data_IF_939656390083
#
_entry.id   IF_939656390083
#
_cell.length_a   1.000
_cell.length_b   1.000
_cell.length_c   1.000
_cell.angle_alpha   90.00
_cell.angle_beta   90.00
_cell.angle_gamma   90.00
#
_symmetry.space_group_name_H-M   'P 1'
#
loop_
_entity.id
_entity.type
_entity.pdbx_description
1 polymer ?
#
# COMPACT_ATOMS: atom_id res chain seq x y z
N UNK A 1 12.25 5.98 -20.45
CA UNK A 1 10.87 5.34 -21.37
C UNK A 1 9.66 5.93 -20.37
N UNK A 2 8.68 6.71 -21.18
CA UNK A 2 7.71 7.58 -20.62
C UNK A 2 6.74 6.31 -20.53
N UNK A 3 5.91 6.03 -19.52
CA UNK A 3 4.46 5.63 -19.18
C UNK A 3 3.54 6.00 -19.05
N UNK A 4 2.08 5.97 -20.42
CA UNK A 4 1.26 6.41 -20.01
C UNK A 4 0.58 5.76 -18.99
N UNK A 5 -0.21 6.36 -18.65
CA UNK A 5 -1.54 6.56 -17.21
C UNK A 5 -2.80 5.84 -18.03
N UNK A 6 -3.43 5.04 -17.70
CA UNK A 6 -4.46 4.50 -18.18
C UNK A 6 -5.51 5.01 -17.55
N UNK A 7 -6.81 5.45 -18.00
CA UNK A 7 -8.14 6.31 -17.46
C UNK A 7 -8.50 5.48 -16.12
N UNK A 8 -8.77 4.41 -16.44
CA UNK A 8 -8.80 3.44 -15.22
C UNK A 8 -7.82 2.53 -15.04
N UNK A 9 -7.29 3.07 -13.67
CA UNK A 9 -6.59 1.80 -12.98
C UNK A 9 -7.19 0.87 -12.70
N UNK A 10 -5.82 -0.55 -13.02
CA UNK A 10 -6.49 -2.25 -12.40
C UNK A 10 -6.28 -1.79 -10.35
N UNK A 11 -5.16 -1.53 -10.72
CA UNK A 11 -4.71 -1.50 -8.79
C UNK A 11 -4.61 0.24 -8.54
N UNK A 12 -4.75 0.69 -7.19
CA UNK A 12 -4.15 2.09 -6.52
C UNK A 12 -3.38 1.12 -5.09
N UNK A 13 -2.49 2.46 -5.27
CA UNK A 13 -1.61 2.07 -3.90
C UNK A 13 -1.76 3.49 -2.87
N UNK A 14 -1.64 3.15 -2.00
CA UNK A 14 -2.25 4.57 -0.58
C UNK A 14 -1.14 3.98 0.29
N UNK A 15 0.20 4.83 0.48
CA UNK A 15 1.04 4.98 1.49
C UNK A 15 0.38 5.61 2.45
N UNK A 16 0.36 5.15 3.82
CA UNK A 16 -0.15 6.25 5.07
C UNK A 16 0.82 5.70 6.04
N UNK A 17 1.51 6.78 6.57
CA UNK A 17 1.87 6.57 8.02
C UNK A 17 1.22 7.10 9.45
N UNK A 18 0.71 6.30 9.91
CA UNK A 18 0.20 5.73 11.43
C UNK A 18 0.67 6.10 12.19
N UNK A 19 0.67 7.33 13.26
CA UNK A 19 1.68 7.33 14.56
C UNK A 19 1.07 8.50 14.94
N UNK A 20 1.66 8.52 16.31
CA UNK A 20 1.52 9.65 17.00
C UNK A 20 2.96 10.29 17.12
N UNK A 21 2.86 11.79 17.11
CA UNK A 21 4.20 12.44 16.91
C UNK A 21 4.10 12.79 18.54
N UNK A 22 5.59 12.31 18.97
CA UNK A 22 6.29 12.70 20.32
C UNK A 22 4.84 14.21 20.86
N UNK A 23 4.72 14.41 21.74
CA UNK A 23 3.75 15.54 22.80
C UNK A 23 2.17 15.26 21.74
N UNK A 24 1.76 14.88 21.34
CA UNK A 24 0.35 14.39 20.85
C UNK A 24 -0.06 13.43 21.02
N UNK A 25 -0.28 13.44 22.89
CA UNK A 25 -0.51 11.52 23.51
C UNK A 25 -1.69 11.35 23.31
N UNK A 26 -2.81 11.63 22.21
CA UNK A 26 -4.05 11.09 21.31
C UNK A 26 -4.89 12.45 21.03
N UNK A 27 -5.17 12.07 19.81
CA UNK A 27 -5.70 12.96 18.50
C UNK A 27 -6.66 12.32 17.66
N UNK A 28 -7.81 12.96 17.59
CA UNK A 28 -9.11 13.16 15.84
C UNK A 28 -7.60 12.48 14.91
N UNK A 29 -7.02 13.17 14.81
CA UNK A 29 -6.36 13.39 13.32
C UNK A 29 -5.92 11.67 12.66
N UNK A 30 -5.34 10.92 13.76
CA UNK A 30 -4.75 9.92 13.12
C UNK A 30 -6.08 9.18 12.59
N UNK A 31 -7.17 9.04 13.06
CA UNK A 31 -8.34 8.69 12.90
C UNK A 31 -8.98 9.02 11.78
N UNK A 32 -9.21 10.46 11.82
CA UNK A 32 -9.31 11.06 10.36
C UNK A 32 -8.75 10.70 9.19
N UNK A 33 -7.06 10.62 9.38
CA UNK A 33 -6.68 10.20 7.89
C UNK A 33 -6.54 8.13 7.81
N UNK A 34 -7.21 8.11 8.48
CA UNK A 34 -7.49 6.32 8.35
C UNK A 34 -9.11 6.20 7.66
N UNK A 35 -9.70 7.22 8.28
CA UNK A 35 -11.28 7.46 7.82
C UNK A 35 -11.31 8.10 6.26
N UNK A 36 -10.14 8.76 5.68
CA UNK A 36 -9.94 9.64 4.37
C UNK A 36 -9.51 8.69 3.54
N UNK A 37 -8.07 7.58 3.50
CA UNK A 37 -8.16 6.66 3.38
C UNK A 37 -8.47 5.32 3.08
N UNK A 38 -9.77 5.25 4.16
CA UNK A 38 -10.67 4.12 4.41
C UNK A 38 -11.77 4.62 3.00
N UNK A 39 -12.16 5.98 3.18
CA UNK A 39 -13.52 6.48 2.08
C UNK A 39 -13.14 6.38 0.36
N UNK A 40 -11.17 6.83 0.64
CA UNK A 40 -10.55 6.44 -0.93
C UNK A 40 -11.14 4.84 -1.63
N UNK A 41 -10.51 4.30 -0.80
CA UNK A 41 -10.25 2.63 -1.13
C UNK A 41 -12.00 1.67 -1.29
N UNK A 42 -12.59 2.57 -0.45
CA UNK A 42 -14.66 2.09 -0.66
C UNK A 42 -14.78 2.93 -2.02
N UNK A 43 -14.56 3.84 -1.95
CA UNK A 43 -14.76 4.97 -3.60
C UNK A 43 -14.43 4.61 -4.67
N UNK A 44 -13.16 3.57 -4.52
CA UNK A 44 -12.21 4.00 -5.82
C UNK A 44 -13.21 2.17 -6.83
N UNK A 45 -13.39 1.49 -5.74
CA UNK A 45 -14.00 -0.06 -6.41
C UNK A 45 -15.08 -0.23 -6.18
N UNK A 46 -15.60 -0.40 -7.59
CA UNK A 46 -17.35 -1.38 -6.92
C UNK A 46 -17.27 -2.58 -6.49
N UNK A 47 -16.25 -3.51 -5.89
CA UNK A 47 -16.28 -4.18 -4.94
C UNK A 47 -16.57 -3.65 -3.76
N UNK A 48 -17.45 -4.26 -2.97
CA UNK A 48 -17.93 -3.70 -1.38
C UNK A 48 -17.86 -4.78 -0.70
N UNK A 49 -17.80 -4.34 0.94
CA UNK A 49 -17.58 -5.30 1.40
C UNK A 49 -19.13 -5.52 2.57
N UNK A 50 -19.44 -6.13 2.68
CA UNK A 50 -20.88 -6.54 3.46
C UNK A 50 -20.84 -7.53 4.40
N UNK A 51 -22.07 -7.59 5.69
CA UNK A 51 -21.47 -8.26 6.75
C UNK A 51 -22.84 -8.71 6.73
N UNK A 52 -22.40 -10.54 7.10
CA UNK A 52 -23.92 -10.85 7.26
C UNK A 52 -24.43 -10.95 8.90
N UNK A 53 -25.68 -11.34 9.22
CA UNK A 53 -26.30 -11.78 10.60
C UNK A 53 -25.29 -12.60 11.35
N UNK A 54 -24.79 -13.27 10.62
CA UNK A 54 -23.82 -14.19 11.82
C UNK A 54 -22.34 -13.49 11.76
N UNK A 55 -21.63 -12.41 10.86
CA UNK A 55 -20.89 -11.39 11.34
C UNK A 55 -19.93 -11.82 10.03
N UNK A 56 -19.64 -12.49 9.01
CA UNK A 56 -19.20 -12.99 7.99
C UNK A 56 -18.49 -11.84 6.84
N UNK A 57 -17.89 -12.68 6.40
CA UNK A 57 -16.88 -10.96 5.60
C UNK A 57 -17.73 -11.06 3.80
N UNK A 58 -18.15 -10.60 3.33
CA UNK A 58 -18.80 -11.18 2.12
C UNK A 58 -18.57 -9.75 0.98
N UNK A 59 -18.51 -10.14 -0.10
CA UNK A 59 -18.12 -9.03 -1.11
C UNK A 59 -19.54 -8.95 -2.24
N UNK A 60 -20.10 -7.98 -2.24
CA UNK A 60 -20.82 -7.27 -3.51
C UNK A 60 -20.39 -6.79 -4.65
N UNK A 61 -21.12 -6.89 -5.43
CA UNK A 61 -20.58 -6.31 -6.79
C UNK A 61 -21.73 -6.60 -8.08
N UNK A 62 -22.04 -5.02 -8.82
CA UNK A 62 -22.96 -5.10 -9.60
C UNK A 62 -23.00 -5.47 -10.82
N UNK A 63 -23.56 -6.28 -11.53
CA UNK A 63 -23.78 -6.79 -12.72
C UNK A 63 -24.27 -5.49 -13.73
N UNK A 64 -23.91 -5.22 -15.11
CA UNK A 64 -24.59 -4.52 -15.88
C UNK A 64 -26.18 -4.28 -15.96
N UNK A 65 -26.67 -5.88 -15.84
CA UNK A 65 -27.90 -5.53 -15.40
C UNK A 65 -28.37 -5.39 -14.21
N UNK A 66 -27.47 -4.17 -13.44
CA UNK A 66 -28.22 -4.10 -11.71
C UNK A 66 -28.37 -5.16 -10.90
N UNK A 67 -28.09 -6.84 -11.59
CA UNK A 67 -28.32 -7.66 -10.19
C UNK A 67 -27.13 -7.94 -9.78
N UNK A 68 -27.18 -7.76 -8.19
CA UNK A 68 -25.94 -8.05 -7.28
C UNK A 68 -25.48 -9.09 -7.25
N UNK A 69 -23.87 -9.39 -7.39
CA UNK A 69 -23.17 -10.78 -7.35
C UNK A 69 -22.51 -10.74 -5.98
N UNK A 70 -22.67 -11.51 -5.11
CA UNK A 70 -22.74 -12.25 -3.70
C UNK A 70 -21.65 -13.18 -3.18
N UNK A 71 -20.75 -12.97 -2.71
CA UNK A 71 -19.98 -14.16 -2.24
C UNK A 71 -19.24 -14.09 -1.04
N UNK A 72 -18.77 -14.71 -0.19
CA UNK A 72 -17.52 -14.59 0.38
C UNK A 72 -16.37 -13.59 0.13
N UNK A 73 -16.08 -12.81 0.72
CA UNK A 73 -14.81 -11.87 -0.12
C UNK A 73 -14.27 -11.98 -1.06
N UNK A 74 -13.24 -13.15 -0.42
CA UNK A 74 -12.01 -13.22 -0.83
C UNK A 74 -11.88 -14.07 -1.70
N UNK A 75 -13.12 -14.73 -1.96
CA UNK A 75 -13.30 -15.58 -3.13
C UNK A 75 -13.64 -15.05 -3.74
N UNK A 76 -14.79 -14.36 -3.55
CA UNK A 76 -15.25 -12.56 -5.01
C UNK A 76 -14.11 -12.03 -5.43
N UNK A 77 -13.13 -11.72 -4.89
CA UNK A 77 -11.99 -10.83 -4.83
C UNK A 77 -10.83 -11.96 -6.18
N UNK A 78 -10.85 -13.03 -5.66
CA UNK A 78 -9.74 -13.88 -6.71
C UNK A 78 -10.75 -14.16 -7.50
N UNK A 79 -11.99 -14.74 -7.81
CA UNK A 79 -12.63 -14.87 -9.16
C UNK A 79 -12.81 -13.87 -10.06
N UNK A 80 -12.89 -12.20 -9.39
CA UNK A 80 -12.61 -11.46 -10.24
C UNK A 80 -11.06 -11.11 -10.50
N UNK A 81 -10.48 -11.27 -9.87
CA UNK A 81 -9.05 -11.19 -10.29
C UNK A 81 -8.30 -12.24 -11.24
N UNK A 82 -8.86 -13.62 -11.41
CA UNK A 82 -8.17 -14.28 -12.27
C UNK A 82 -9.15 -14.95 -13.36
N UNK A 83 -10.38 -14.29 -13.24
CA UNK A 83 -11.38 -14.49 -14.65
C UNK A 83 -11.12 -13.67 -15.54
N UNK A 84 -11.34 -14.39 -17.20
CA UNK A 84 -11.75 -13.16 -18.27
C UNK A 84 -12.99 -11.83 -18.19
N UNK A 85 -14.02 -12.19 -16.98
CA UNK A 85 -15.63 -11.39 -16.52
C UNK A 85 -14.87 -9.81 -16.96
N UNK A 86 -15.41 -9.74 -18.52
CA UNK A 86 -15.04 -8.61 -18.79
C UNK A 86 -16.10 -7.14 -17.87
N UNK A 87 -17.04 -7.75 -17.39
CA UNK A 87 -18.05 -7.36 -16.84
C UNK A 87 -18.09 -6.85 -15.08
N UNK A 88 -17.40 -7.70 -14.85
CA UNK A 88 -16.18 -7.58 -13.34
C UNK A 88 -15.57 -6.64 -13.15
N UNK A 89 -13.99 -7.59 -14.49
CA UNK A 89 -13.12 -6.32 -14.49
C UNK A 89 -13.45 -5.22 -14.54
N UNK A 90 -13.89 -4.64 -15.62
CA UNK A 90 -14.03 -3.30 -15.56
C UNK A 90 -14.93 -2.51 -14.78
N UNK A 91 -15.27 -2.94 -13.69
CA UNK A 91 -15.72 -1.75 -12.29
C UNK A 91 -14.78 -2.31 -10.96
N UNK A 92 -13.81 -3.56 -11.40
CA UNK A 92 -13.04 -3.83 -10.07
C UNK A 92 -12.01 -2.78 -10.18
N UNK A 93 -11.48 -2.60 -8.92
CA UNK A 93 -9.96 -1.26 -9.31
C UNK A 93 -9.08 -2.17 -7.41
N UNK A 94 -8.16 -3.36 -7.75
CA UNK A 94 -7.58 -3.59 -6.19
C UNK A 94 -7.18 -2.50 -5.65
N UNK A 95 -7.50 -2.05 -4.42
CA UNK A 95 -7.26 -1.50 -3.27
C UNK A 95 -6.23 -1.86 -2.21
N UNK A 96 -4.85 -1.57 -2.32
CA UNK A 96 -3.60 -1.23 -1.93
C UNK A 96 -3.83 -0.40 -0.40
N UNK A 97 -3.10 -0.51 0.45
CA UNK A 97 -2.94 0.26 1.59
C UNK A 97 -1.55 -0.16 2.31
N UNK A 98 -0.24 0.53 2.61
CA UNK A 98 0.38 0.41 2.73
C UNK A 98 0.66 1.53 3.91
N UNK A 99 1.04 0.81 5.23
CA UNK A 99 1.08 1.53 6.34
C UNK A 99 2.31 1.36 7.13
N UNK A 100 3.29 2.57 7.61
CA UNK A 100 3.95 2.32 8.56
C UNK A 100 3.69 3.27 9.57
N UNK A 101 4.21 2.49 10.76
CA UNK A 101 4.01 2.87 12.01
C UNK A 101 5.16 3.45 12.78
N UNK A 102 5.72 4.49 13.43
CA UNK A 102 6.99 4.71 14.16
C UNK A 102 6.36 4.64 15.39
N UNK A 103 6.66 3.81 16.85
CA UNK A 103 6.33 4.57 18.03
C UNK A 103 5.63 2.90 19.03
N UNK A 104 5.77 2.03 18.51
CA UNK A 104 5.59 0.40 19.59
C UNK A 104 4.23 0.01 19.15
N UNK A 105 3.07 0.00 18.61
CA UNK A 105 1.94 -1.01 17.92
C UNK A 105 1.38 -1.80 17.55
N UNK A 106 2.56 -2.52 17.01
CA UNK A 106 2.57 -3.57 16.30
C UNK A 106 2.50 -5.11 17.23
N UNK A 107 1.52 -5.82 17.71
CA UNK A 107 0.81 -6.77 17.58
C UNK A 107 -0.13 -7.11 16.93
N UNK A 108 0.19 -8.15 15.52
CA UNK A 108 -0.66 -9.07 14.69
C UNK A 108 -2.11 -9.29 15.46
N UNK A 109 -1.97 -9.22 16.53
CA UNK A 109 -3.14 -9.80 17.50
C UNK A 109 -3.79 -8.72 18.03
N UNK A 110 -3.25 -7.59 18.19
CA UNK A 110 -4.47 -6.90 18.89
C UNK A 110 -4.26 -5.00 18.12
N UNK A 111 -5.09 -5.10 16.71
CA UNK A 111 -5.02 -3.76 16.21
C UNK A 111 -5.70 -2.72 16.66
N UNK A 112 -5.20 -1.45 16.69
CA UNK A 112 -6.52 -0.51 17.15
C UNK A 112 -7.21 0.00 16.46
N UNK A 113 -7.97 0.93 16.63
CA UNK A 113 -9.61 1.20 15.86
C UNK A 113 -9.18 1.70 14.87
N UNK A 114 -8.02 2.49 14.41
CA UNK A 114 -7.52 3.11 13.26
C UNK A 114 -6.87 1.81 12.13
N UNK A 115 -6.34 0.77 12.27
CA UNK A 115 -5.90 -0.44 12.10
C UNK A 115 -6.83 -1.28 11.01
N UNK A 116 -8.10 -1.10 12.19
CA UNK A 116 -9.50 -1.70 12.20
C UNK A 116 -10.37 -1.77 10.91
N UNK A 117 -10.11 -0.11 10.97
CA UNK A 117 -10.94 0.44 9.79
C UNK A 117 -10.65 0.51 8.74
N UNK A 118 -8.84 0.91 8.36
CA UNK A 118 -7.85 0.38 7.12
C UNK A 118 -8.05 -1.22 7.02
N UNK A 119 -7.93 -1.91 7.82
CA UNK A 119 -7.97 -3.83 7.72
C UNK A 119 -9.53 -3.95 6.64
N UNK A 120 -10.70 -2.77 7.18
CA UNK A 120 -12.39 -3.53 6.60
C UNK A 120 -12.19 -2.54 5.30
N UNK A 121 -11.03 -1.40 5.01
CA UNK A 121 -11.50 -0.62 3.81
C UNK A 121 -10.90 -1.08 2.51
N UNK A 122 -9.00 -1.46 3.20
CA UNK A 122 -8.62 -1.65 1.58
C UNK A 122 -8.75 -3.50 1.06
N UNK A 123 -8.63 -3.86 0.08
CA UNK A 123 -8.45 -5.12 -0.20
C UNK A 123 -7.36 -5.56 -0.20
N UNK A 124 -6.03 -5.25 -0.35
CA UNK A 124 -4.97 -5.32 1.01
C UNK A 124 -4.55 -4.47 1.62
N UNK A 125 -3.89 -4.88 3.04
CA UNK A 125 -3.72 -3.55 4.02
C UNK A 125 -1.85 -4.32 4.32
N UNK A 126 -0.99 -4.32 3.82
CA UNK A 126 0.41 -4.64 4.06
C UNK A 126 1.20 -3.12 5.29
N UNK A 127 1.66 -3.66 6.07
CA UNK A 127 2.83 -2.67 7.25
C UNK A 127 3.99 -2.91 6.99
N UNK A 128 4.96 -2.17 6.69
CA UNK A 128 6.22 -1.45 6.76
C UNK A 128 6.78 -1.88 8.51
N UNK A 129 7.31 -2.85 8.67
CA UNK A 129 7.99 -2.94 9.91
C UNK A 129 9.20 -1.70 10.58
N UNK A 130 9.10 -1.69 11.37
CA UNK A 130 10.26 -0.89 11.98
C UNK A 130 11.70 -2.06 12.02
N UNK A 131 11.77 -3.05 11.50
CA UNK A 131 12.91 -3.69 11.52
C UNK A 131 13.24 -3.03 10.01
N UNK A 132 12.58 -3.02 8.70
CA UNK A 132 12.79 -3.06 7.43
C UNK A 132 13.10 -1.58 7.36
N UNK A 133 12.06 -0.53 8.38
CA UNK A 133 12.66 0.71 7.67
C UNK A 133 14.16 1.13 8.79
N UNK A 134 14.22 0.40 10.18
CA UNK A 134 15.60 0.83 10.80
C UNK A 134 16.98 0.32 9.90
N UNK A 135 16.87 -1.20 9.12
CA UNK A 135 17.80 -1.32 7.83
C UNK A 135 18.03 -0.45 7.02
N UNK A 136 16.82 -0.21 6.76
CA UNK A 136 17.23 1.17 5.58
C UNK A 136 17.81 2.47 6.02
N UNK A 137 17.75 2.77 7.52
CA UNK A 137 17.98 4.02 7.90
C UNK A 137 19.58 3.25 7.95
N UNK A 138 19.66 2.48 8.26
CA UNK A 138 21.74 1.97 9.05
C UNK A 138 22.02 1.54 7.91
N UNK A 139 21.31 1.21 6.92
CA UNK A 139 22.26 0.93 6.02
C UNK A 139 22.84 1.64 4.61
N UNK A 140 21.97 3.00 4.52
CA UNK A 140 21.89 3.68 3.72
C UNK A 140 22.34 5.37 4.55
N UNK A 141 22.10 5.40 5.99
CA UNK A 141 21.98 6.93 6.13
C UNK A 141 23.09 6.75 7.37
N UNK A 142 23.10 5.82 8.51
CA UNK A 142 24.15 5.70 9.45
C UNK A 142 25.06 5.04 9.58
N UNK A 143 25.32 3.98 8.32
CA UNK A 143 26.80 3.31 8.42
C UNK A 143 27.08 2.86 6.50
N UNK A 144 26.70 3.74 5.79
CA UNK A 144 26.60 3.48 4.08
C UNK A 144 27.88 3.08 3.90
N UNK A 145 27.52 1.58 2.95
CA UNK A 145 28.73 1.24 2.40
C UNK A 145 29.13 2.47 1.20
N UNK A 146 30.39 2.71 0.72
CA UNK A 146 30.79 3.58 -0.48
C UNK A 146 29.84 4.04 -1.39
N UNK A 147 29.27 3.07 -1.94
CA UNK A 147 28.31 3.09 -3.17
C UNK A 147 26.86 3.40 -2.80
N UNK A 148 26.78 4.19 -1.50
CA UNK A 148 25.43 4.42 -1.26
C UNK A 148 25.99 5.77 -0.19
N UNK A 149 27.02 6.31 -0.23
CA UNK A 149 27.30 7.98 0.12
C UNK A 149 26.04 9.02 -0.57
N UNK A 150 26.15 8.98 -1.66
CA UNK A 150 25.64 9.68 -2.32
C UNK A 150 23.94 10.14 -1.74
N UNK A 151 23.27 9.34 -1.10
CA UNK A 151 22.19 9.14 -0.20
C UNK A 151 22.03 9.66 1.02
N UNK A 152 23.13 9.12 1.87
CA UNK A 152 23.22 10.27 3.03
C UNK A 152 23.96 11.96 3.18
N UNK A 153 24.74 11.65 1.99
CA UNK A 153 24.85 13.00 1.26
C UNK A 153 23.56 14.07 1.26
N UNK A 154 22.67 13.50 0.51
CA UNK A 154 21.53 14.00 -0.03
C UNK A 154 20.57 14.23 1.44
N UNK A 155 20.72 13.29 2.31
CA UNK A 155 19.73 13.56 3.33
C UNK A 155 20.38 14.45 4.60
N UNK A 156 21.86 14.30 4.60
CA UNK A 156 22.46 15.66 5.80
C UNK A 156 22.45 16.86 5.17
N UNK A 157 22.38 17.13 3.78
CA UNK A 157 22.02 18.52 2.91
C UNK A 157 20.66 19.07 3.41
N UNK A 158 20.22 18.39 2.99
CA UNK A 158 18.20 18.50 3.94
C UNK A 158 18.43 18.33 5.08
N UNK A 159 18.72 18.37 6.02
CA UNK A 159 18.64 18.89 7.23
C UNK A 159 19.61 19.59 8.23
N UNK A 160 20.55 20.01 7.56
CA UNK A 160 22.02 21.06 7.84
C UNK A 160 20.52 22.19 8.40
N UNK A 161 21.34 22.97 9.44
CA UNK A 161 20.89 24.44 9.77
C UNK A 161 21.26 25.17 9.13
N UNK A 162 21.86 25.15 8.04
CA UNK A 162 22.68 26.50 6.59
C UNK A 162 21.47 25.77 5.42
N UNK A 163 20.11 24.31 5.71
CA UNK A 163 20.25 24.49 4.31
C UNK A 163 19.18 25.18 3.95
N UNK A 164 18.94 25.52 2.33
CA UNK A 164 19.02 26.18 1.38
C UNK A 164 17.15 25.56 1.03
N UNK A 165 17.49 24.46 0.92
CA UNK A 165 15.84 23.47 0.04
C UNK A 165 16.71 22.45 0.24
N UNK A 166 15.18 21.63 0.55
CA UNK A 166 15.37 20.35 0.87
C UNK A 166 15.39 19.49 -0.38
N UNK A 167 16.69 18.09 -0.76
CA UNK A 167 16.58 17.23 -2.09
C UNK A 167 16.71 16.11 -1.98
N UNK A 168 15.97 15.60 -0.10
CA UNK A 168 15.51 13.94 -0.05
C UNK A 168 14.20 14.05 0.09
N UNK A 169 13.04 14.52 -0.77
CA UNK A 169 11.75 14.12 -0.67
C UNK A 169 11.18 13.69 -1.83
N UNK A 170 9.73 12.94 -1.47
CA UNK A 170 8.82 12.56 -2.77
C UNK A 170 8.61 13.40 -3.74
N UNK A 171 9.19 14.42 -3.62
CA UNK A 171 8.54 15.79 -4.94
C UNK A 171 9.85 15.69 -5.45
N UNK A 172 11.25 16.08 -4.59
CA UNK A 172 12.50 16.49 -5.30
C UNK A 172 13.44 16.04 -4.43
N UNK A 173 14.16 14.93 -5.51
CA UNK A 173 15.40 14.11 -4.94
C UNK A 173 16.41 14.41 -5.78
N UNK A 174 17.29 14.59 -4.94
CA UNK A 174 19.22 14.55 -5.54
C UNK A 174 18.84 13.69 -6.43
N UNK A 175 19.48 13.98 -7.80
CA UNK A 175 19.97 13.26 -8.79
C UNK A 175 20.64 11.60 -8.58
N UNK A 176 21.61 11.80 -8.03
CA UNK A 176 22.55 10.83 -8.02
C UNK A 176 22.07 9.88 -6.84
N UNK A 177 21.69 10.56 -5.46
CA UNK A 177 20.84 9.92 -4.80
C UNK A 177 19.30 8.85 -5.22
N UNK A 178 18.70 9.63 -6.14
CA UNK A 178 17.65 8.59 -6.78
C UNK A 178 18.42 7.65 -7.53
N UNK A 179 19.00 7.86 -8.15
CA UNK A 179 19.79 6.68 -9.28
C UNK A 179 20.25 5.24 -8.31
N UNK A 180 20.65 6.01 -6.94
CA UNK A 180 21.45 4.95 -5.92
C UNK A 180 20.70 4.35 -5.39
N UNK A 181 19.39 4.99 -4.97
CA UNK A 181 18.18 4.11 -4.32
C UNK A 181 16.96 3.15 -5.21
N UNK A 182 17.22 3.81 -6.40
CA UNK A 182 16.48 3.17 -7.68
C UNK A 182 17.87 1.69 -7.56
N UNK A 183 19.12 1.25 -7.84
CA UNK A 183 19.98 0.49 -7.60
C UNK A 183 19.46 -0.20 -6.66
N UNK A 184 19.51 0.50 -4.94
CA UNK A 184 19.48 -0.54 -3.99
C UNK A 184 17.75 -1.41 -3.59
N UNK A 185 16.54 -0.72 -3.66
CA UNK A 185 15.57 -1.37 -4.09
C UNK A 185 15.67 -2.25 -5.27
N UNK A 186 15.90 -2.43 -6.36
CA UNK A 186 16.28 -3.40 -7.32
C UNK A 186 17.54 -4.48 -6.88
N UNK A 187 18.32 -4.37 -6.39
CA UNK A 187 19.32 -4.79 -6.14
C UNK A 187 18.76 -6.52 -4.57
N UNK A 188 18.31 -5.51 -4.27
CA UNK A 188 17.56 -5.91 -2.54
C UNK A 188 16.15 -6.21 -2.73
N UNK A 189 14.70 -6.48 -3.69
CA UNK A 189 13.81 -6.92 -3.80
C UNK A 189 13.66 -7.81 -2.68
N UNK A 190 14.24 -9.24 -2.96
CA UNK A 190 13.91 -10.27 -2.35
C UNK A 190 13.90 -9.71 -0.02
N UNK A 191 14.64 -9.43 0.12
CA UNK A 191 14.81 -8.74 1.42
C UNK A 191 13.76 -7.65 1.77
N UNK A 192 14.13 -6.61 1.05
CA UNK A 192 12.72 -6.06 1.09
C UNK A 192 11.74 -6.17 1.19
N UNK A 193 10.68 -7.52 0.56
CA UNK A 193 9.92 -7.69 1.12
C UNK A 193 9.76 -8.73 1.89
N UNK A 194 10.49 -8.83 2.86
CA UNK A 194 10.41 -9.65 4.23
C UNK A 194 10.13 -7.81 4.89
N UNK A 195 10.59 -7.23 4.88
CA UNK A 195 10.24 -5.54 5.69
C UNK A 195 8.33 -5.49 5.93
N UNK A 196 7.54 -6.09 5.09
CA UNK A 196 6.11 -6.10 5.37
C UNK A 196 5.82 -7.11 5.47
N UNK A 197 4.86 -6.59 6.92
CA UNK A 197 4.27 -8.03 7.01
C UNK A 197 2.68 -7.65 6.28
N UNK A 198 1.30 -8.93 5.79
CA UNK A 198 -0.01 -8.76 5.63
C UNK A 198 -0.69 -8.42 6.87
N UNK A 199 -1.60 -7.49 7.12
CA UNK A 199 -2.38 -7.42 8.09
C UNK A 199 -3.82 -7.46 7.12
N UNK A 200 -4.42 -7.34 5.99
CA UNK A 200 -5.34 -8.12 5.12
C UNK A 200 -4.97 -8.44 3.93
N UNK A 201 -5.13 -9.04 3.42
CA UNK A 201 -6.34 -10.14 3.68
C UNK A 201 -5.62 -11.09 5.03
N UNK A 202 -6.04 -11.85 5.79
CA UNK A 202 -5.61 -12.84 6.89
C UNK A 202 -4.99 -13.91 5.82
N UNK A 203 -4.03 -14.61 6.32
CA UNK A 203 -3.26 -15.67 6.57
C UNK A 203 -2.68 -15.82 4.74
N UNK A 204 -2.58 -14.50 4.11
CA UNK A 204 -2.50 -14.60 3.11
C UNK A 204 -0.66 -14.16 2.97
N UNK A 205 0.21 -13.64 1.74
CA UNK A 205 1.78 -14.05 1.77
C UNK A 205 2.01 -12.85 1.13
N UNK A 206 2.69 -11.78 1.23
CA UNK A 206 3.25 -10.90 -0.26
C UNK A 206 3.03 -11.01 -1.51
N UNK A 207 3.44 -12.47 -1.60
CA UNK A 207 4.12 -13.38 -3.13
C UNK A 207 2.27 -13.52 -3.53
N UNK A 208 1.55 -13.56 -2.60
CA UNK A 208 -0.05 -13.51 -2.88
C UNK A 208 -0.52 -12.24 -4.11
N UNK A 209 -0.23 -11.53 -3.12
CA UNK A 209 -0.42 -9.92 -3.64
C UNK A 209 0.25 -9.77 -4.86
N UNK A 210 0.97 -9.92 -5.44
CA UNK A 210 2.42 -9.80 -6.26
C UNK A 210 1.68 -10.87 -7.48
N UNK A 211 1.37 -11.90 -7.05
CA UNK A 211 0.56 -12.65 -8.64
C UNK A 211 -0.66 -11.89 -8.75
N UNK A 212 -1.21 -12.00 -8.13
CA UNK A 212 -2.79 -10.57 -8.55
C UNK A 212 -2.31 -9.65 -9.14
N UNK A 213 -1.35 -8.89 -9.02
CA UNK A 213 -1.21 -7.40 -9.57
C UNK A 213 -0.42 -8.12 -10.74
N UNK A 214 0.36 -9.24 -11.04
CA UNK A 214 0.57 -9.55 -12.40
C UNK A 214 -0.36 -10.09 -13.33
N UNK A 215 -1.24 -10.81 -12.55
CA UNK A 215 -2.38 -11.42 -13.70
C UNK A 215 -3.16 -10.34 -13.88
N UNK A 216 -3.95 -8.85 -12.99
CA UNK A 216 -4.88 -7.93 -13.33
C UNK A 216 -3.47 -7.06 -14.77
N UNK A 217 -2.03 -6.91 -14.22
CA UNK A 217 -1.45 -6.38 -15.39
C UNK A 217 -1.33 -7.25 -16.78
N UNK A 218 -1.70 -8.70 -16.91
CA UNK A 218 -1.86 -9.04 -18.21
C UNK A 218 -2.88 -8.91 -19.08
N UNK A 219 -3.60 -8.82 -18.12
CA UNK A 219 -5.40 -8.41 -18.94
C UNK A 219 -5.39 -7.74 -20.03
N UNK A 220 -5.96 -7.59 -20.98
CA UNK A 220 -6.00 -6.78 -22.30
C UNK A 220 -7.10 -5.74 -21.75
N UNK A 221 -6.68 -4.80 -21.05
CA UNK A 221 -7.32 -3.14 -20.43
C UNK A 221 -7.91 -2.63 -22.14
N UNK A 222 -7.50 -2.63 -22.56
CA UNK A 222 -8.04 -2.07 -23.66
C UNK A 222 -9.80 -2.69 -24.58
N UNK A 223 -9.23 -3.92 -23.89
CA UNK A 223 -10.81 -4.76 -24.43
C UNK A 223 -11.88 -4.72 -23.68
N UNK A 224 -11.18 -4.73 -22.32
CA UNK A 224 -12.08 -4.67 -20.88
C UNK A 224 -12.93 -3.14 -20.68
N UNK A 225 -11.69 -2.18 -21.09
CA UNK A 225 -12.75 -0.58 -20.95
C UNK A 225 -13.71 -0.26 -22.17
#
# INVERSE_FOLDING_TARGET
>A
MVFEQMQKPYAIFECKRVGVEEGNQKGPQTIEKAKQGAYVARSASSLQKIRTDMGEKYGIIYRSNNKPYIKPYIELMEEIIYSDDTELLKKFILTVGVVSNHGNWFTAENHNKELKVLAQSYDWLIFLTDNGLAQFIVELILNPKKKYLKVQEAFKNSYTASKKRNVFTKVKMDFEADAVLLKYFSDNLKEIEGWFNIIAPERKKISELKKELIELRSKNWKKIL
#
